data_IF_372768820228
#
_entry.id   IF_372768820228
#
_cell.length_a   1.000
_cell.length_b   1.000
_cell.length_c   1.000
_cell.angle_alpha   90.00
_cell.angle_beta   90.00
_cell.angle_gamma   90.00
#
_symmetry.space_group_name_H-M   'P 1'
#
loop_
_entity.id
_entity.type
_entity.pdbx_description
1 polymer ?
#
# COMPACT_ATOMS: atom_id res chain seq x y z
N UNK A 1 -17.21 1.74 -17.96
CA UNK A 1 -18.44 1.47 -16.96
C UNK A 1 -18.90 2.37 -16.34
N UNK A 2 -18.99 4.08 -16.31
CA UNK A 2 -19.73 4.31 -15.75
C UNK A 2 -20.35 4.41 -14.08
N UNK A 3 -19.99 3.68 -13.20
CA UNK A 3 -20.59 3.27 -12.17
C UNK A 3 -19.37 4.20 -10.95
N UNK A 4 -19.84 4.49 -10.06
CA UNK A 4 -20.03 5.55 -9.05
C UNK A 4 -19.21 4.44 -8.07
N UNK A 5 -17.74 4.89 -7.52
CA UNK A 5 -17.17 4.52 -6.61
C UNK A 5 -17.54 4.13 -5.43
N UNK A 6 -18.54 5.16 -4.87
CA UNK A 6 -19.24 4.95 -3.75
C UNK A 6 -20.79 3.59 -3.78
N UNK A 7 -20.82 3.63 -5.05
CA UNK A 7 -22.52 2.85 -5.17
C UNK A 7 -21.34 1.48 -4.90
N UNK A 8 -20.44 1.16 -5.38
CA UNK A 8 -19.14 -0.08 -5.36
C UNK A 8 -18.91 -0.42 -3.97
N UNK A 9 -18.65 0.33 -3.18
CA UNK A 9 -18.51 0.51 -1.75
C UNK A 9 -19.71 0.13 -0.70
N UNK A 10 -20.45 0.74 -0.66
CA UNK A 10 -21.59 0.52 -0.70
C UNK A 10 -22.06 -1.15 -0.40
N UNK A 11 -22.02 -1.58 -1.84
CA UNK A 11 -22.57 -2.87 -2.17
C UNK A 11 -22.12 -3.86 -1.28
N UNK A 12 -20.24 -3.62 -1.24
CA UNK A 12 -19.15 -4.42 -0.71
C UNK A 12 -19.75 -4.54 0.63
N UNK A 13 -19.62 -3.35 1.19
CA UNK A 13 -19.67 -3.30 2.62
C UNK A 13 -20.74 -3.56 3.12
N UNK A 14 -22.29 -4.09 2.43
CA UNK A 14 -23.30 -4.87 2.83
C UNK A 14 -22.86 -6.04 3.45
N UNK A 15 -21.70 -6.83 3.38
CA UNK A 15 -21.15 -7.96 3.70
C UNK A 15 -20.28 -7.62 4.70
N UNK A 16 -21.21 -8.38 5.82
CA UNK A 16 -20.83 -7.58 7.07
C UNK A 16 -19.51 -8.84 7.59
N UNK A 17 -18.80 -9.25 6.98
CA UNK A 17 -17.44 -10.18 6.91
C UNK A 17 -16.11 -8.86 6.67
N UNK A 18 -16.80 -7.84 5.89
CA UNK A 18 -15.65 -6.33 5.19
C UNK A 18 -15.66 -5.38 6.19
N UNK A 19 -16.84 -5.28 6.39
CA UNK A 19 -17.39 -4.12 6.97
C UNK A 19 -16.97 -2.18 6.49
N UNK A 20 -16.82 -1.53 6.71
CA UNK A 20 -16.77 -0.30 5.95
C UNK A 20 -15.50 0.78 6.02
N UNK A 21 -14.33 0.08 7.21
CA UNK A 21 -13.47 0.34 7.37
C UNK A 21 -12.53 0.57 6.27
N UNK A 22 -11.57 1.70 5.96
CA UNK A 22 -10.86 1.45 4.70
C UNK A 22 -11.01 1.18 3.97
N UNK A 23 -12.04 1.80 3.22
CA UNK A 23 -12.89 1.91 2.09
C UNK A 23 -12.82 2.90 1.37
N UNK A 24 -12.47 4.43 2.23
CA UNK A 24 -12.93 5.76 1.76
C UNK A 24 -11.76 5.99 0.38
N UNK A 25 -11.48 6.40 -0.55
CA UNK A 25 -10.40 7.37 -1.47
C UNK A 25 -10.56 8.81 -0.76
N UNK A 26 -8.94 8.63 -0.40
CA UNK A 26 -8.52 9.72 -0.34
C UNK A 26 -8.04 10.64 -1.40
N UNK A 27 -7.69 12.15 -1.29
CA UNK A 27 -6.86 12.85 -2.19
C UNK A 27 -5.90 12.49 -2.95
N UNK A 28 -5.18 11.99 -1.60
CA UNK A 28 -3.51 11.47 -1.90
C UNK A 28 -3.46 10.33 -2.62
N UNK A 29 -4.56 9.74 -2.80
CA UNK A 29 -4.56 8.23 -3.70
C UNK A 29 -3.21 7.39 -3.15
N UNK A 30 -3.70 6.34 -2.28
CA UNK A 30 -2.87 5.28 -1.92
C UNK A 30 -2.66 5.47 -1.14
N UNK A 31 -1.28 4.28 0.44
CA UNK A 31 -1.23 4.82 1.20
C UNK A 31 0.17 5.16 1.20
N UNK A 32 0.44 5.63 2.20
CA UNK A 32 1.56 7.35 2.85
C UNK A 32 2.34 6.94 4.03
N UNK A 33 2.74 8.15 4.48
CA UNK A 33 3.43 8.42 5.78
C UNK A 33 4.31 7.00 6.25
N UNK A 34 4.63 7.30 7.90
CA UNK A 34 5.88 6.25 8.06
C UNK A 34 5.65 4.81 8.25
N UNK A 35 3.98 4.33 8.88
CA UNK A 35 3.87 3.01 9.40
C UNK A 35 3.55 2.15 8.28
N UNK A 36 2.35 2.35 7.67
CA UNK A 36 2.42 1.40 6.79
C UNK A 36 3.42 1.08 5.93
N UNK A 37 4.17 1.94 4.76
CA UNK A 37 5.37 1.75 3.83
C UNK A 37 6.25 0.58 5.15
N UNK A 38 6.60 1.15 6.14
CA UNK A 38 7.73 0.85 6.92
C UNK A 38 7.48 -1.10 6.96
N UNK A 39 6.12 -0.95 7.69
CA UNK A 39 5.29 -2.19 8.37
C UNK A 39 5.05 -3.36 7.02
N UNK A 40 5.03 -3.04 5.69
CA UNK A 40 4.74 -3.65 4.87
C UNK A 40 5.98 -4.19 4.14
N UNK A 41 6.58 -3.14 4.06
CA UNK A 41 8.13 -3.69 3.63
C UNK A 41 8.75 -4.62 4.48
N UNK A 42 8.90 -3.87 5.65
CA UNK A 42 9.57 -4.79 6.50
C UNK A 42 9.27 -6.66 6.56
N UNK A 43 7.80 -6.76 6.56
CA UNK A 43 7.00 -7.77 6.95
C UNK A 43 8.09 -8.66 5.29
N UNK A 44 7.81 -8.14 4.79
CA UNK A 44 7.96 -8.08 2.79
C UNK A 44 9.73 -9.30 2.96
N UNK A 45 10.36 -8.30 3.63
CA UNK A 45 11.62 -8.45 3.78
C UNK A 45 12.17 -9.82 4.72
N UNK A 46 11.40 -9.73 5.68
CA UNK A 46 10.98 -11.21 6.82
C UNK A 46 10.67 -12.44 5.51
N UNK A 47 9.58 -12.22 5.16
CA UNK A 47 8.81 -13.49 4.25
C UNK A 47 9.84 -14.08 3.14
N UNK A 48 10.70 -12.89 2.81
CA UNK A 48 11.40 -13.36 1.71
C UNK A 48 13.25 -13.95 1.97
N UNK A 49 13.42 -13.61 3.38
CA UNK A 49 14.43 -13.99 4.24
C UNK A 49 13.95 -15.49 4.23
N UNK A 50 12.67 -16.11 5.32
CA UNK A 50 11.85 -17.21 5.57
C UNK A 50 11.38 -17.91 3.93
N UNK A 51 11.86 -17.67 2.87
CA UNK A 51 11.02 -18.33 1.51
C UNK A 51 9.65 -18.16 1.77
N UNK A 52 8.59 -17.29 1.98
CA UNK A 52 7.36 -17.45 2.37
C UNK A 52 7.08 -16.56 0.76
N UNK A 53 6.07 -17.26 0.40
CA UNK A 53 5.44 -16.37 -0.84
C UNK A 53 4.49 -14.63 -0.45
N UNK A 54 5.40 -14.00 -1.23
CA UNK A 54 5.10 -12.43 -0.99
C UNK A 54 4.07 -11.86 -1.68
N UNK A 55 3.50 -12.54 -2.75
CA UNK A 55 2.64 -12.12 -4.36
C UNK A 55 1.83 -11.05 -3.60
N UNK A 56 0.75 -11.13 -3.14
CA UNK A 56 -0.47 -10.66 -2.34
C UNK A 56 0.92 -9.05 -1.97
N UNK A 57 1.66 -9.38 -1.24
CA UNK A 57 2.20 -7.56 -0.74
C UNK A 57 3.25 -6.97 -1.93
N UNK A 58 3.79 -7.72 -2.13
CA UNK A 58 4.02 -7.39 -3.98
C UNK A 58 3.20 -6.30 -4.79
N UNK A 59 2.37 -7.37 -5.09
CA UNK A 59 0.88 -6.72 -5.63
C UNK A 59 0.43 -5.05 -4.98
N UNK A 60 0.53 -5.17 -3.80
CA UNK A 60 -0.15 -4.51 -3.15
C UNK A 60 0.91 -3.41 -3.35
N UNK A 61 2.70 -3.17 -2.36
CA UNK A 61 3.27 -2.31 -2.98
C UNK A 61 3.79 -1.39 -4.42
N UNK A 62 3.22 -2.97 -5.39
CA UNK A 62 3.41 -2.18 -7.05
C UNK A 62 2.19 -1.48 -7.14
N UNK A 63 1.02 -1.14 -6.56
CA UNK A 63 0.00 -0.83 -6.95
C UNK A 63 -0.37 0.54 -6.54
N UNK A 64 0.45 0.57 -5.17
CA UNK A 64 0.94 1.73 -4.10
C UNK A 64 1.48 3.11 -5.73
N UNK A 65 2.75 2.07 -5.38
CA UNK A 65 3.89 2.89 -6.48
C UNK A 65 2.80 3.57 -7.67
N UNK A 66 2.22 2.91 -8.35
CA UNK A 66 1.75 3.46 -9.32
C UNK A 66 0.32 4.19 -9.19
N UNK A 67 0.08 4.22 -8.27
CA UNK A 67 -1.07 5.35 -8.26
C UNK A 67 -0.84 6.62 -7.38
N UNK A 68 0.32 6.41 -6.67
CA UNK A 68 0.89 7.57 -4.88
C UNK A 68 2.04 8.12 -5.98
N UNK A 69 1.35 10.05 -6.14
CA UNK A 69 2.03 9.93 -6.69
C UNK A 69 3.39 11.06 -6.06
N UNK A 70 3.12 10.86 -4.54
CA UNK A 70 4.42 11.96 -3.69
C UNK A 70 4.26 10.64 -2.79
N UNK A 71 5.81 9.83 -2.55
CA UNK A 71 6.61 9.05 -1.48
C UNK A 71 7.19 10.17 -0.34
N UNK A 72 6.18 10.26 0.00
CA UNK A 72 6.28 11.06 1.29
C UNK A 72 7.29 9.91 2.66
N UNK A 73 7.26 9.00 2.48
CA UNK A 73 8.01 7.72 3.52
C UNK A 73 9.47 7.81 2.46
N UNK A 74 10.04 8.11 2.00
CA UNK A 74 11.44 8.63 1.34
C UNK A 74 12.04 9.72 2.17
N UNK A 75 11.31 10.53 2.56
CA UNK A 75 11.86 11.71 3.01
C UNK A 75 11.66 11.10 5.12
N UNK A 76 11.08 10.33 5.44
CA UNK A 76 10.62 9.94 6.56
C UNK A 76 11.75 9.20 7.72
N UNK A 77 12.69 9.61 8.55
CA UNK A 77 13.74 8.67 9.13
C UNK A 77 13.21 7.25 9.24
N UNK A 78 13.62 6.12 9.12
CA UNK A 78 13.47 4.90 9.42
C UNK A 78 12.08 4.40 8.70
N UNK A 79 11.11 4.83 8.04
CA UNK A 79 10.02 4.81 7.52
C UNK A 79 10.21 3.38 5.68
N UNK A 80 11.67 3.66 5.49
CA UNK A 80 12.04 3.39 4.25
C UNK A 80 13.53 2.75 4.35
N UNK A 81 14.14 1.90 3.69
CA UNK A 81 15.72 1.48 3.31
C UNK A 81 15.89 2.64 2.15
N UNK A 82 16.41 3.33 2.29
CA UNK A 82 17.47 4.67 1.40
C UNK A 82 17.43 3.68 -0.05
N UNK A 83 17.35 3.73 -1.12
CA UNK A 83 18.26 2.95 -2.21
C UNK A 83 19.55 3.83 -2.75
N UNK A 84 20.37 3.10 -2.31
CA UNK A 84 21.54 3.89 -3.00
C UNK A 84 21.50 3.86 -4.26
N UNK A 85 21.41 4.92 -4.84
CA UNK A 85 21.50 4.98 -6.30
C UNK A 85 22.91 4.55 -6.74
N UNK A 86 23.37 3.57 -7.23
CA UNK A 86 24.64 3.13 -7.89
C UNK A 86 24.81 4.34 -9.04
N UNK A 87 25.94 4.89 -8.44
CA UNK A 87 26.52 5.82 -9.53
C UNK A 87 27.11 4.66 -10.94
N UNK A 88 27.21 5.31 -11.80
CA UNK A 88 27.35 4.76 -13.03
C UNK A 88 28.52 5.20 -13.71
#
# INVERSE_FOLDING_TARGET
MGIKYEEVKKMVTADHRIFDSHLDITTERGFGKKCFPKDLLALKALFKKSKVDTTLLDAVWKKNLKIRKVHDWEEIPFAVTKVQKKSA
#
